data_IF_125901482699
#
_entry.id   IF_125901482699
#
_cell.length_a   1.000
_cell.length_b   1.000
_cell.length_c   1.000
_cell.angle_alpha   90.00
_cell.angle_beta   90.00
_cell.angle_gamma   90.00
#
_symmetry.space_group_name_H-M   'P 1'
#
loop_
_entity.id
_entity.type
_entity.pdbx_description
1 polymer ?
#
# COMPACT_ATOMS: atom_id res chain seq x y z
N UNK A 1 -20.93 6.41 -0.75
CA UNK A 1 -20.71 5.18 -0.14
C UNK A 1 -20.84 4.25 -0.78
N UNK A 2 -20.39 4.03 -2.27
CA UNK A 2 -20.37 2.97 -3.66
C UNK A 2 -19.42 1.71 -2.94
N UNK A 3 -20.24 0.55 -1.89
CA UNK A 3 -19.63 -0.62 -1.69
C UNK A 3 -19.75 -1.25 -3.00
N UNK A 4 -18.46 -1.33 -3.27
CA UNK A 4 -18.24 -2.60 -4.88
C UNK A 4 -18.62 -3.92 -4.29
N UNK A 5 -19.92 -4.00 -4.38
CA UNK A 5 -20.16 -5.44 -3.96
C UNK A 5 -20.15 -6.71 -5.29
N UNK A 6 -19.34 -6.08 -6.43
CA UNK A 6 -19.11 -6.92 -7.50
C UNK A 6 -18.26 -8.28 -7.11
N UNK A 7 -18.29 -9.15 -7.86
CA UNK A 7 -17.93 -10.59 -7.61
C UNK A 7 -16.21 -10.14 -7.59
N UNK A 8 -15.27 -11.42 -7.21
CA UNK A 8 -14.14 -11.05 -7.61
C UNK A 8 -13.28 -10.82 -9.15
N UNK A 9 -12.55 -10.29 -9.50
CA UNK A 9 -12.12 -9.92 -10.44
C UNK A 9 -11.60 -11.96 -10.98
N UNK A 10 -11.84 -12.24 -12.07
CA UNK A 10 -10.91 -13.34 -12.33
C UNK A 10 -9.51 -13.01 -13.15
N UNK A 11 -8.79 -13.69 -12.62
CA UNK A 11 -7.38 -13.70 -12.44
C UNK A 11 -6.53 -14.70 -13.11
N UNK A 12 -6.31 -15.25 -14.49
CA UNK A 12 -5.44 -16.45 -14.82
C UNK A 12 -4.83 -16.94 -13.92
N UNK A 13 -4.20 -18.03 -13.76
CA UNK A 13 -3.56 -18.72 -12.51
C UNK A 13 -3.68 -18.21 -11.06
N UNK A 14 -4.30 -17.75 -10.45
CA UNK A 14 -4.69 -17.08 -9.40
C UNK A 14 -6.20 -17.79 -9.38
N UNK A 15 -6.63 -18.82 -7.82
CA UNK A 15 -7.87 -18.61 -7.35
C UNK A 15 -8.21 -17.96 -6.15
N UNK A 16 -9.10 -16.71 -6.56
CA UNK A 16 -10.01 -16.12 -5.26
C UNK A 16 -9.74 -16.98 -3.81
N UNK A 17 -9.97 -16.51 -2.68
CA UNK A 17 -10.13 -17.23 -1.23
C UNK A 17 -11.06 -16.30 -0.16
N UNK A 18 -10.12 -14.92 -0.07
CA UNK A 18 -11.23 -13.80 0.48
C UNK A 18 -11.06 -12.01 0.51
N UNK A 19 -12.08 -11.56 0.72
CA UNK A 19 -11.82 -9.96 0.44
C UNK A 19 -10.81 -9.54 1.91
N UNK A 20 -9.48 -9.13 1.76
CA UNK A 20 -8.86 -8.63 3.01
C UNK A 20 -9.41 -7.39 3.36
N UNK A 21 -9.61 -6.47 2.08
CA UNK A 21 -10.34 -4.68 2.80
C UNK A 21 -10.37 -4.40 1.14
N UNK A 22 -11.26 -3.15 1.53
CA UNK A 22 -11.85 -2.42 0.53
C UNK A 22 -11.46 -0.80 1.28
N UNK A 23 -10.77 -0.16 -0.25
CA UNK A 23 -10.61 1.33 0.05
C UNK A 23 -11.47 2.46 -1.06
N UNK A 24 -11.42 3.51 -0.90
CA UNK A 24 -11.79 4.40 -1.89
C UNK A 24 -11.43 3.69 -3.33
N UNK A 25 -10.56 3.80 -3.75
CA UNK A 25 -9.75 3.88 -5.27
C UNK A 25 -9.44 1.87 -5.30
N UNK A 26 -9.00 1.17 -4.26
CA UNK A 26 -8.98 -0.21 -4.53
C UNK A 26 -9.74 -1.39 -3.62
N UNK A 27 -9.54 -2.75 -4.04
CA UNK A 27 -9.58 -3.43 -3.13
C UNK A 27 -8.64 -4.59 -2.83
N UNK A 28 -8.23 -5.35 -1.92
CA UNK A 28 -7.26 -6.19 -1.87
C UNK A 28 -8.23 -7.50 -1.27
N UNK A 29 -7.65 -8.38 -2.05
CA UNK A 29 -7.87 -9.67 -2.21
C UNK A 29 -6.87 -11.00 -1.59
N UNK A 30 -7.34 -11.52 -1.24
CA UNK A 30 -5.98 -13.03 -0.67
C UNK A 30 -6.53 -14.07 -2.21
N UNK A 31 -5.92 -14.35 -2.55
CA UNK A 31 -5.15 -15.21 -4.15
C UNK A 31 -4.67 -16.40 -3.71
N UNK A 32 -4.94 -17.70 -3.59
CA UNK A 32 -3.87 -18.60 -3.61
C UNK A 32 -3.08 -18.64 -5.56
N UNK A 33 -1.82 -18.50 -5.62
CA UNK A 33 -1.20 -18.18 -7.01
C UNK A 33 -1.15 -19.85 -6.89
N UNK A 34 -1.38 -20.28 -8.53
CA UNK A 34 -1.23 -21.94 -8.78
C UNK A 34 0.23 -21.92 -9.13
N UNK A 35 1.13 -20.98 -9.43
CA UNK A 35 2.53 -21.63 -9.50
C UNK A 35 3.52 -19.89 -9.71
N UNK A 36 4.66 -20.37 -9.13
CA UNK A 36 4.58 -21.58 -7.53
C UNK A 36 3.20 -21.07 -6.72
N UNK A 37 2.51 -22.54 -6.21
CA UNK A 37 2.00 -22.15 -5.77
C UNK A 37 2.13 -21.52 -3.85
N UNK A 38 1.27 -20.38 -3.70
CA UNK A 38 1.25 -19.51 -2.47
C UNK A 38 0.21 -18.61 -2.13
N UNK A 39 -0.15 -18.66 -1.07
CA UNK A 39 -0.92 -17.50 -0.83
C UNK A 39 -0.49 -15.86 -1.04
N UNK A 40 -1.33 -15.01 -1.79
CA UNK A 40 -0.91 -13.52 -2.42
C UNK A 40 -1.42 -12.92 -1.75
N UNK A 41 -1.74 -11.61 -1.61
CA UNK A 41 -2.81 -10.56 -1.51
C UNK A 41 -2.72 -9.96 -2.95
N UNK A 42 -3.70 -9.56 -3.66
CA UNK A 42 -3.92 -9.16 -4.50
C UNK A 42 -4.52 -7.79 -4.50
N UNK A 43 -4.06 -6.55 -4.76
CA UNK A 43 -4.50 -5.33 -4.62
C UNK A 43 -5.30 -4.72 -5.83
N UNK A 44 -6.71 -4.63 -6.55
CA UNK A 44 -7.05 -4.53 -7.68
C UNK A 44 -7.44 -3.26 -7.23
N UNK A 45 -7.49 -2.36 -8.71
CA UNK A 45 -7.79 -1.17 -8.98
C UNK A 45 -9.34 -0.51 -9.27
N UNK A 46 -10.00 0.03 -8.33
CA UNK A 46 -11.72 0.20 -8.55
C UNK A 46 -11.98 0.75 -9.86
N UNK A 47 -11.07 1.86 -10.74
CA UNK A 47 -11.40 2.48 -11.63
C UNK A 47 -11.21 1.52 -13.34
N UNK A 48 -12.43 2.00 -13.68
CA UNK A 48 -12.12 1.79 -15.40
C UNK A 48 -10.59 2.71 -15.81
N UNK A 49 -9.91 1.49 -16.51
CA UNK A 49 -8.72 2.51 -16.81
C UNK A 49 -8.75 3.39 -18.35
N UNK A 50 -8.64 4.44 -17.91
CA UNK A 50 -8.48 5.30 -19.24
C UNK A 50 -7.01 5.02 -19.26
N UNK A 51 -6.58 5.28 -20.77
CA UNK A 51 -4.93 4.97 -21.28
C UNK A 51 -4.02 5.76 -19.78
N UNK A 52 -4.46 6.76 -20.18
CA UNK A 52 -3.14 7.51 -18.93
C UNK A 52 -2.96 6.63 -17.32
N UNK A 53 -4.02 6.26 -16.52
CA UNK A 53 -3.85 5.58 -15.87
C UNK A 53 -3.24 4.62 -15.74
N UNK A 54 -3.75 3.85 -16.61
CA UNK A 54 -2.91 2.32 -17.11
C UNK A 54 -1.27 2.45 -16.97
N UNK A 55 -0.88 3.61 -17.68
CA UNK A 55 0.93 3.80 -17.99
C UNK A 55 1.42 4.64 -16.57
N UNK A 56 0.62 4.79 -15.66
CA UNK A 56 1.24 5.43 -14.54
C UNK A 56 1.07 4.38 -13.41
N UNK A 57 0.23 3.50 -13.50
CA UNK A 57 -0.15 2.26 -12.69
C UNK A 57 0.86 1.60 -12.87
N UNK A 58 1.60 1.09 -14.09
CA UNK A 58 2.77 0.78 -14.42
C UNK A 58 3.82 1.13 -14.07
N UNK A 59 4.14 2.60 -14.62
CA UNK A 59 5.50 3.35 -14.04
C UNK A 59 5.25 3.35 -12.69
N UNK A 60 4.53 2.95 -11.98
CA UNK A 60 4.60 3.18 -10.06
C UNK A 60 4.83 1.65 -9.82
N UNK A 61 4.14 0.66 -10.29
CA UNK A 61 4.60 -1.02 -9.81
C UNK A 61 6.39 -1.04 -10.29
N UNK A 62 6.81 -1.16 -11.63
CA UNK A 62 7.83 -0.54 -12.02
C UNK A 62 8.78 0.04 -10.39
N UNK A 63 8.57 1.52 -10.13
CA UNK A 63 9.27 2.04 -9.24
C UNK A 63 9.23 1.20 -7.72
N UNK A 64 8.43 0.98 -7.46
CA UNK A 64 7.83 0.20 -6.47
C UNK A 64 8.56 -1.33 -6.32
N UNK A 65 8.79 -2.25 -7.49
CA UNK A 65 9.73 -3.34 -7.68
C UNK A 65 11.27 -2.81 -7.18
N UNK A 66 11.25 -1.84 -7.42
CA UNK A 66 13.18 -1.32 -7.37
C UNK A 66 13.21 -1.35 -5.76
N UNK A 67 12.21 -0.88 -4.90
CA UNK A 67 12.55 -0.86 -3.44
C UNK A 67 12.23 -2.15 -2.96
N UNK A 68 10.83 -3.22 -3.81
CA UNK A 68 11.03 -4.12 -2.87
C UNK A 68 11.86 -5.37 -2.19
N UNK A 69 12.94 -5.22 -3.01
CA UNK A 69 13.68 -5.94 -2.14
C UNK A 69 14.42 -5.88 -0.75
N UNK A 70 14.03 -4.61 0.09
CA UNK A 70 14.32 -4.27 1.38
C UNK A 70 13.22 -5.09 2.07
N UNK A 71 14.01 -5.80 3.37
CA UNK A 71 13.12 -6.69 4.01
C UNK A 71 12.00 -6.02 4.83
N UNK A 72 11.67 -4.39 4.87
CA UNK A 72 10.73 -3.71 5.85
C UNK A 72 9.90 -2.93 4.62
N UNK A 73 9.88 -3.20 3.43
CA UNK A 73 8.82 -3.22 2.42
C UNK A 73 8.34 -4.31 1.62
N UNK A 74 7.17 -3.56 1.90
CA UNK A 74 6.40 -5.03 1.50
C UNK A 74 6.46 -5.43 0.13
N UNK A 75 6.81 -6.75 0.07
CA UNK A 75 7.36 -7.41 -1.31
C UNK A 75 6.44 -7.19 -2.67
N UNK A 76 6.38 -6.78 -3.64
CA UNK A 76 5.88 -6.87 -5.19
C UNK A 76 6.15 -8.25 -5.78
N UNK A 77 5.36 -8.87 -6.40
CA UNK A 77 5.63 -10.33 -6.98
C UNK A 77 5.18 -10.00 -8.24
N UNK A 78 4.46 -9.34 -8.82
CA UNK A 78 3.98 -8.89 -10.66
C UNK A 78 2.92 -7.95 -10.12
N UNK A 79 2.75 -7.55 -11.63
CA UNK A 79 1.29 -6.63 -11.91
C UNK A 79 0.84 -6.89 -13.18
N UNK A 80 -0.74 -6.93 -13.73
CA UNK A 80 -1.27 -7.26 -14.47
C UNK A 80 -2.39 -6.49 -14.69
N UNK A 81 -3.62 -6.67 -15.29
CA UNK A 81 -4.35 -6.47 -16.55
C UNK A 81 -5.90 -7.38 -15.74
N UNK A 82 -6.38 -7.50 -14.91
CA UNK A 82 -7.69 -8.44 -15.28
C UNK A 82 -8.27 -8.65 -16.38
N UNK A 83 -9.54 -9.93 -16.34
CA UNK A 83 -10.25 -10.11 -17.79
C UNK A 83 -10.89 -9.26 -17.49
N UNK A 84 -11.25 -8.46 -16.53
CA UNK A 84 -12.69 -7.52 -16.66
C UNK A 84 -12.14 -6.11 -17.08
N UNK A 85 -10.43 -5.79 -17.61
CA UNK A 85 -10.06 -4.62 -17.10
C UNK A 85 -9.30 -3.57 -16.54
N UNK A 86 -9.52 -4.49 -15.46
CA UNK A 86 -9.28 -3.70 -13.99
C UNK A 86 -7.35 -4.55 -13.71
N UNK A 87 -6.39 -3.18 -13.66
CA UNK A 87 -5.32 -3.49 -13.14
C UNK A 87 -5.30 -3.97 -12.03
N UNK A 88 -4.20 -4.87 -11.56
CA UNK A 88 -3.61 -4.90 -10.11
C UNK A 88 -2.26 -5.19 -9.70
N UNK A 89 -2.23 -5.35 -8.54
CA UNK A 89 -0.37 -5.77 -8.11
C UNK A 89 -0.56 -6.96 -7.48
N UNK A 90 0.04 -8.04 -7.75
CA UNK A 90 0.40 -8.99 -6.90
C UNK A 90 1.33 -8.95 -5.58
N UNK A 91 0.85 -9.07 -4.21
CA UNK A 91 2.03 -8.72 -3.13
C UNK A 91 2.25 -9.95 -2.68
N UNK A 92 3.01 -9.65 -1.43
CA UNK A 92 3.06 -11.19 -0.19
C UNK A 92 2.16 -10.42 0.45
N UNK A 93 1.62 -11.80 1.06
CA UNK A 93 -0.04 -11.51 1.98
C UNK A 93 1.01 -11.67 3.52
N UNK A 94 0.08 -10.49 3.93
CA UNK A 94 0.83 -10.09 5.61
C UNK A 94 -0.03 -10.72 6.16
N UNK A 95 -0.62 -11.28 6.84
CA UNK A 95 -1.72 -11.86 7.80
C UNK A 95 -2.60 -10.59 8.97
N UNK A 96 -2.95 -10.64 9.09
CA UNK A 96 -3.87 -9.74 9.78
C UNK A 96 -3.57 -9.97 11.51
N UNK A 97 -3.49 -9.24 12.31
CA UNK A 97 -3.49 -7.44 12.67
C UNK A 97 -2.20 -7.13 11.53
N UNK A 98 -3.03 -5.85 11.51
CA UNK A 98 -1.55 -4.49 10.92
C UNK A 98 -1.89 -3.91 12.45
N UNK A 99 -0.30 -3.33 11.93
CA UNK A 99 0.29 -2.47 13.35
C UNK A 99 -0.98 -1.31 14.00
N UNK A 100 -2.07 -0.81 13.57
CA UNK A 100 -3.04 0.25 13.67
C UNK A 100 -3.98 -0.77 14.59
N UNK A 101 -4.30 -2.18 13.97
CA UNK A 101 -5.10 -2.69 14.76
C UNK A 101 -4.39 -3.32 16.23
N UNK A 102 -3.50 -3.41 16.05
CA UNK A 102 -2.50 -3.93 17.17
C UNK A 102 -2.42 -2.67 18.43
N UNK A 103 -1.89 -1.69 18.00
CA UNK A 103 -2.14 -0.66 18.73
C UNK A 103 -3.83 0.01 19.43
N UNK A 104 -4.63 -0.82 18.81
CA UNK A 104 -6.07 -0.43 19.06
C UNK A 104 -6.66 -1.27 20.44
N UNK A 105 -5.28 -2.27 20.50
CA UNK A 105 -5.66 -3.67 21.98
C UNK A 105 -4.94 -2.88 22.93
N UNK A 106 -3.85 -2.46 22.62
CA UNK A 106 -2.61 -1.11 23.54
C UNK A 106 -1.80 -0.93 22.96
N UNK A 107 -0.75 -0.37 23.93
CA UNK A 107 0.66 0.17 23.26
C UNK A 107 1.62 -0.81 23.57
N UNK A 108 2.42 -0.84 22.43
CA UNK A 108 3.55 -1.72 22.43
C UNK A 108 4.72 -1.23 23.48
N UNK A 109 5.22 -2.96 23.78
CA UNK A 109 6.39 -2.67 24.53
C UNK A 109 7.25 -1.70 24.06
N UNK A 110 8.60 -1.30 24.89
CA UNK A 110 9.52 -0.09 24.37
C UNK A 110 10.64 -0.74 22.99
N UNK A 111 11.04 -1.75 23.71
CA UNK A 111 11.60 -3.19 22.51
C UNK A 111 10.97 -3.51 21.19
N UNK A 112 9.65 -3.18 21.05
CA UNK A 112 8.96 -3.97 20.22
C UNK A 112 8.68 -2.36 19.30
N UNK A 113 8.35 -1.81 19.66
CA UNK A 113 8.32 -0.11 19.36
C UNK A 113 9.71 0.26 18.95
N UNK A 114 11.16 0.10 19.07
CA UNK A 114 12.06 0.10 18.58
C UNK A 114 12.77 -0.20 17.51
N UNK A 115 12.42 -1.88 17.79
CA UNK A 115 12.33 -2.86 16.75
C UNK A 115 11.66 -1.72 15.52
N UNK A 116 10.39 -1.90 15.62
CA UNK A 116 9.67 -1.67 14.24
C UNK A 116 9.86 -0.09 13.63
N UNK A 117 10.32 0.66 14.79
CA UNK A 117 10.59 2.19 14.20
C UNK A 117 12.01 1.96 13.11
N UNK A 118 12.92 1.64 13.94
CA UNK A 118 14.35 1.05 13.12
C UNK A 118 14.12 0.38 11.85
N UNK A 119 13.89 -0.26 11.76
CA UNK A 119 12.78 -0.79 10.32
C UNK A 119 11.96 -0.98 9.34
N UNK A 120 11.50 0.28 9.41
CA UNK A 120 10.45 1.21 8.65
C UNK A 120 11.25 2.70 8.71
N UNK A 121 11.84 2.78 9.67
CA UNK A 121 12.94 3.80 9.28
C UNK A 121 13.82 3.71 8.12
N UNK A 122 14.24 2.15 7.96
CA UNK A 122 15.48 1.75 6.94
C UNK A 122 15.04 1.56 5.73
N UNK A 123 13.57 1.08 6.23
CA UNK A 123 12.67 0.82 4.52
C UNK A 123 12.21 2.70 3.90
N UNK A 124 11.58 3.85 4.53
CA UNK A 124 11.85 4.78 4.07
C UNK A 124 12.95 5.50 3.70
N UNK A 125 14.13 5.22 4.28
CA UNK A 125 15.43 6.06 3.88
C UNK A 125 16.02 5.54 2.82
N UNK A 126 15.67 3.92 2.19
CA UNK A 126 15.58 3.19 1.39
C UNK A 126 14.82 3.97 -0.10
N UNK A 127 13.61 3.96 0.33
CA UNK A 127 12.58 4.49 -0.66
C UNK A 127 13.11 5.91 -1.07
N UNK A 128 13.68 6.74 -0.39
CA UNK A 128 13.96 8.19 -0.22
C UNK A 128 15.07 8.60 -1.18
N UNK A 129 16.23 7.05 -1.09
CA UNK A 129 17.46 7.17 -1.82
C UNK A 129 17.38 6.74 -3.62
N UNK A 130 15.77 5.78 -3.81
CA UNK A 130 15.48 5.66 -5.00
C UNK A 130 14.36 6.77 -5.55
N UNK A 131 14.59 8.20 -4.90
CA UNK A 131 13.78 8.78 -5.16
C UNK A 131 12.13 8.57 -4.70
N UNK A 132 11.48 8.05 -4.30
CA UNK A 132 10.28 7.88 -3.49
C UNK A 132 9.87 8.22 -2.24
N UNK A 133 9.01 9.19 -2.39
CA UNK A 133 7.94 9.60 -1.17
C UNK A 133 7.06 9.14 -1.24
N UNK A 134 6.99 8.34 0.35
CA UNK A 134 5.60 7.75 0.77
C UNK A 134 4.45 8.11 1.01
N UNK A 135 4.89 9.29 1.74
CA UNK A 135 3.06 10.49 1.47
C UNK A 135 2.20 9.68 2.89
N UNK A 136 1.92 8.99 3.13
CA UNK A 136 0.66 7.77 4.12
C UNK A 136 1.47 7.12 4.75
N UNK A 137 2.60 7.74 5.68
CA UNK A 137 3.08 6.75 6.48
C UNK A 137 1.92 6.70 8.16
N UNK A 138 1.46 6.16 8.28
CA UNK A 138 0.98 5.24 9.41
C UNK A 138 0.54 4.16 10.04
N UNK A 139 0.24 3.46 11.09
CA UNK A 139 0.03 2.22 11.41
C UNK A 139 -0.57 1.42 10.84
N UNK A 140 -1.51 1.95 10.30
CA UNK A 140 -2.33 1.01 9.36
C UNK A 140 -1.57 0.45 8.40
N UNK A 141 -0.95 1.13 7.61
CA UNK A 141 -0.02 0.50 6.37
C UNK A 141 1.40 0.06 6.92
N UNK A 142 1.41 -0.07 8.26
CA UNK A 142 2.93 -1.02 8.77
C UNK A 142 2.32 -2.35 8.99
N UNK A 143 2.02 -3.19 8.12
CA UNK A 143 1.42 -4.63 8.19
C UNK A 143 2.59 -5.92 8.69
N UNK A 144 2.70 -6.84 9.14
CA UNK A 144 3.89 -7.85 9.42
C UNK A 144 3.47 -9.16 8.68
N UNK A 145 4.65 -9.45 8.62
CA UNK A 145 4.41 -10.71 7.30
C UNK A 145 4.45 -12.00 8.21
N UNK A 146 3.97 -13.21 7.48
CA UNK A 146 4.12 -14.57 8.28
C UNK A 146 5.02 -14.70 9.92
N UNK A 147 6.17 -13.90 9.19
CA UNK A 147 7.18 -14.12 10.34
C UNK A 147 7.29 -13.21 11.63
N UNK A 148 6.04 -12.54 11.13
CA UNK A 148 6.33 -11.19 12.40
C UNK A 148 7.24 -10.12 12.18
N UNK A 149 7.68 -9.74 11.12
CA UNK A 149 8.66 -8.55 10.34
C UNK A 149 7.55 -7.62 10.07
N UNK A 150 8.37 -6.42 10.82
CA UNK A 150 7.15 -5.17 10.16
C UNK A 150 7.38 -5.07 8.51
N UNK A 151 6.49 -4.52 7.99
CA UNK A 151 6.74 -3.94 6.47
C UNK A 151 5.92 -2.78 5.97
N UNK A 152 6.19 -1.99 5.24
CA UNK A 152 5.67 -1.13 5.54
C UNK A 152 5.30 -1.35 3.50
N UNK A 153 3.36 -1.01 3.72
CA UNK A 153 3.07 -1.05 2.48
C UNK A 153 2.29 0.20 2.05
N UNK A 154 1.48 0.18 0.90
CA UNK A 154 0.67 1.19 0.33
C UNK A 154 1.76 2.60 -0.49
N UNK A 155 3.33 2.30 -0.85
CA UNK A 155 3.83 3.62 -1.58
C UNK A 155 3.03 4.39 -2.08
N UNK A 156 3.25 5.69 -2.32
CA UNK A 156 3.07 6.51 -3.58
C UNK A 156 1.71 6.44 -4.43
N UNK A 157 1.28 5.23 -4.28
CA UNK A 157 -0.55 5.03 -4.74
C UNK A 157 -1.62 6.15 -4.74
N UNK A 158 -1.92 6.43 -4.23
CA UNK A 158 -2.04 7.92 -3.73
C UNK A 158 -1.82 9.43 -4.55
N UNK A 159 -0.45 9.19 -5.40
CA UNK A 159 -0.02 10.20 -6.32
C UNK A 159 -0.69 10.04 -7.82
N UNK A 160 -1.37 9.17 -7.62
CA UNK A 160 -2.30 8.72 -9.12
C UNK A 160 -3.77 9.17 -9.08
N UNK A 161 -4.10 10.32 -8.06
CA UNK A 161 -5.14 10.76 -8.40
C UNK A 161 -4.57 12.39 -8.79
N UNK A 162 -5.91 12.49 -10.02
CA UNK A 162 -5.17 13.96 -10.84
C UNK A 162 -5.38 15.32 -9.84
N UNK A 163 -5.53 16.01 -10.61
CA UNK A 163 -5.08 17.69 -10.56
C UNK A 163 -6.18 18.30 -9.38
N UNK A 164 -7.50 17.72 -9.16
CA UNK A 164 -8.24 18.01 -8.25
C UNK A 164 -8.30 18.14 -6.51
N UNK A 165 -7.56 19.48 -6.41
CA UNK A 165 -7.17 19.21 -4.80
C UNK A 165 -8.30 18.95 -3.47
N UNK A 166 -9.87 18.91 -4.09
CA UNK A 166 -10.52 18.60 -2.98
C UNK A 166 -10.88 17.01 -3.09
N UNK A 167 -10.85 16.25 -3.30
CA UNK A 167 -10.71 14.76 -3.39
C UNK A 167 -8.86 14.47 -2.36
N UNK A 168 -8.06 15.15 -2.58
CA UNK A 168 -6.79 14.61 -1.97
C UNK A 168 -6.79 14.92 -0.19
N UNK A 169 -7.86 15.82 0.34
CA UNK A 169 -8.58 15.93 1.64
C UNK A 169 -9.30 15.44 1.82
N UNK A 170 -10.24 14.71 1.23
CA UNK A 170 -10.87 13.17 1.84
C UNK A 170 -10.25 11.77 1.79
N UNK A 171 -9.14 11.48 1.22
CA UNK A 171 -8.22 10.63 1.80
C UNK A 171 -7.12 10.75 2.66
N UNK A 172 -7.07 12.29 3.29
CA UNK A 172 -5.92 12.29 4.42
C UNK A 172 -5.88 11.54 5.71
N UNK A 173 -4.89 11.09 5.92
CA UNK A 173 -4.94 10.30 7.15
C UNK A 173 -4.36 11.43 8.03
N UNK A 174 -5.37 12.52 8.57
CA UNK A 174 -4.79 13.97 9.40
C UNK A 174 -4.22 13.75 10.19
N UNK A 175 -4.49 12.48 11.13
CA UNK A 175 -3.30 12.43 12.93
C UNK A 175 -1.90 12.22 12.45
N UNK A 176 -1.33 11.69 11.08
CA UNK A 176 -0.23 12.04 10.34
C UNK A 176 0.49 12.58 9.71
N UNK A 177 -0.96 13.69 9.06
CA UNK A 177 0.01 14.15 8.26
C UNK A 177 0.76 15.65 8.83
N UNK A 178 1.32 15.84 8.14
CA UNK A 178 2.41 16.96 8.05
C UNK A 178 1.66 18.51 8.53
N UNK A 179 2.23 19.50 8.99
CA UNK A 179 1.45 20.51 8.41
C UNK A 179 1.37 21.06 7.00
N UNK A 180 2.69 21.07 6.24
CA UNK A 180 2.43 21.59 5.20
C UNK A 180 1.41 20.45 3.80
N UNK A 181 1.15 20.03 4.44
CA UNK A 181 0.23 18.74 3.78
C UNK A 181 -0.97 19.21 3.84
N UNK A 182 -1.57 19.33 5.69
CA UNK A 182 -2.75 20.17 5.58
C UNK A 182 -3.28 21.86 5.54
N UNK A 183 -2.03 22.14 5.01
CA UNK A 183 -2.78 23.40 4.05
C UNK A 183 -2.96 23.72 2.81
N UNK A 184 -2.73 22.65 2.26
CA UNK A 184 -2.52 22.51 0.75
C UNK A 184 -1.16 22.62 0.46
N UNK A 185 -0.22 22.46 0.60
CA UNK A 185 0.96 22.96 -0.10
C UNK A 185 1.50 21.42 -0.52
N UNK A 186 1.56 21.21 -1.82
CA UNK A 186 1.32 20.12 -2.62
C UNK A 186 2.43 19.00 -2.79
N UNK A 187 3.59 19.77 -1.73
CA UNK A 187 4.59 19.21 -2.30
C UNK A 187 5.26 18.66 -0.94
N UNK A 188 4.49 17.04 -0.89
CA UNK A 188 5.35 15.94 0.33
C UNK A 188 6.66 16.05 -0.38
N UNK A 189 7.54 15.47 0.69
CA UNK A 189 9.03 15.51 0.56
C UNK A 189 9.27 14.55 1.23
N UNK A 190 10.52 14.06 1.72
CA UNK A 190 11.68 13.13 2.54
C UNK A 190 11.35 13.37 3.65
N UNK A 191 10.92 14.86 4.57
CA UNK A 191 10.25 15.46 5.80
C UNK A 191 9.31 15.14 5.85
N UNK A 192 8.47 15.51 4.85
CA UNK A 192 7.03 15.00 5.31
C UNK A 192 6.81 13.20 5.94
N UNK A 193 7.56 12.60 5.31
CA UNK A 193 7.59 10.92 5.78
C UNK A 193 8.08 10.70 6.73
N UNK A 194 9.45 11.88 7.22
CA UNK A 194 9.84 11.88 8.71
C UNK A 194 8.82 12.66 9.93
N UNK A 195 8.38 13.60 9.49
CA UNK A 195 7.19 13.54 10.48
C UNK A 195 5.97 12.60 10.44
N UNK A 196 5.57 11.92 9.95
CA UNK A 196 4.71 11.40 9.89
C UNK A 196 5.19 9.63 10.49
N UNK A 197 6.53 9.38 10.51
CA UNK A 197 7.22 8.31 11.10
C UNK A 197 7.18 8.05 12.71
#
# INVERSE_FOLDING_TARGET
MLDHKGPPPVISGFTYLERLGAGGYSTVYLFEQHMPRREVAVKVMNADVEDKTASRFESEANLMARVSSHPAILSIYGAGVSADGHPFLVMEYCPPPQLGAILRQGPLNVAETLSTAIQIAGAVETAHRAGIVHRDIKPANILFTTYRRPVLSDFGISAMSGPEASEELRGMSVPWAPPEQLVGMRSANPASDIYSL
#
